data_IF_160501992128
#
_entry.id   IF_160501992128
#
_cell.length_a   1.000
_cell.length_b   1.000
_cell.length_c   1.000
_cell.angle_alpha   90.00
_cell.angle_beta   90.00
_cell.angle_gamma   90.00
#
_symmetry.space_group_name_H-M   'P 1'
#
loop_
_entity.id
_entity.type
_entity.pdbx_description
1 polymer ?
#
# COMPACT_ATOMS: atom_id res chain seq x y z
N UNK A 1 17.84 -2.96 16.29
CA UNK A 1 18.98 -2.58 15.58
C UNK A 1 18.09 -2.26 13.97
N UNK A 2 17.76 -1.11 14.05
CA UNK A 2 16.89 -0.52 12.54
C UNK A 2 18.16 0.67 12.39
N UNK A 3 18.85 0.91 11.82
CA UNK A 3 19.83 2.03 11.63
C UNK A 3 18.59 3.69 11.48
N UNK A 4 18.45 4.46 12.08
CA UNK A 4 17.90 5.76 12.82
C UNK A 4 17.98 6.50 11.43
N UNK A 5 19.29 7.11 11.18
CA UNK A 5 19.77 8.10 10.57
C UNK A 5 20.75 7.59 9.53
N UNK A 6 20.96 7.79 8.17
CA UNK A 6 21.93 7.54 7.14
C UNK A 6 23.08 8.82 7.04
N UNK A 7 24.51 8.84 6.87
CA UNK A 7 24.97 10.15 6.41
C UNK A 7 25.75 9.81 5.41
N UNK A 8 25.41 9.80 4.24
CA UNK A 8 26.64 9.57 3.02
C UNK A 8 27.15 10.27 2.56
N UNK A 9 28.73 10.25 2.19
CA UNK A 9 29.48 11.41 1.62
C UNK A 9 29.87 10.86 0.49
N UNK A 10 29.12 11.85 -0.04
CA UNK A 10 29.02 11.20 -1.72
C UNK A 10 30.76 11.97 -2.12
N UNK A 11 31.69 11.13 -2.91
CA UNK A 11 32.64 11.68 -3.22
C UNK A 11 33.57 10.40 -4.78
N UNK A 12 32.56 10.37 -5.06
CA UNK A 12 32.67 9.12 -6.29
C UNK A 12 31.60 9.12 -7.16
N UNK A 13 31.44 8.92 -8.74
CA UNK A 13 30.39 8.68 -9.41
C UNK A 13 30.88 7.64 -10.01
N UNK A 14 29.66 6.75 -10.27
CA UNK A 14 29.48 5.51 -10.83
C UNK A 14 29.40 5.41 -12.14
N UNK A 15 30.23 4.96 -13.21
CA UNK A 15 29.39 4.85 -14.88
C UNK A 15 29.18 3.56 -14.92
N UNK A 16 28.52 3.60 -15.88
CA UNK A 16 27.74 1.93 -16.53
C UNK A 16 28.84 1.38 -16.45
N UNK A 17 30.06 1.22 -17.00
CA UNK A 17 30.80 0.72 -17.16
C UNK A 17 31.68 -0.24 -15.87
N UNK A 18 31.40 0.33 -14.89
CA UNK A 18 31.69 0.29 -13.48
C UNK A 18 33.09 0.64 -12.71
N UNK A 19 33.18 1.57 -13.49
CA UNK A 19 34.28 2.60 -13.04
C UNK A 19 33.93 3.29 -11.93
N UNK A 20 34.25 3.75 -11.03
CA UNK A 20 34.10 4.92 -9.96
C UNK A 20 35.39 5.72 -9.82
N UNK A 21 35.07 7.47 -10.30
CA UNK A 21 35.68 8.40 -10.84
C UNK A 21 35.40 9.37 -9.79
N UNK A 22 36.18 10.06 -8.84
CA UNK A 22 36.53 10.81 -8.22
C UNK A 22 36.14 12.22 -8.17
N UNK A 23 34.94 12.70 -7.54
CA UNK A 23 34.18 13.95 -7.82
C UNK A 23 34.93 14.89 -7.74
N UNK A 24 35.01 16.17 -8.26
CA UNK A 24 35.87 17.31 -7.78
C UNK A 24 35.35 18.10 -6.44
N UNK A 25 33.87 18.19 -6.30
CA UNK A 25 33.09 18.52 -5.06
C UNK A 25 32.38 17.48 -4.52
N UNK A 26 32.71 17.60 -2.95
CA UNK A 26 32.21 16.39 -2.17
C UNK A 26 30.58 17.22 -1.07
N UNK A 27 29.88 16.18 -1.41
CA UNK A 27 28.30 16.44 -1.17
C UNK A 27 27.93 14.87 0.37
N UNK A 28 27.26 15.84 0.93
CA UNK A 28 26.70 14.83 1.69
C UNK A 28 25.28 14.87 1.50
N UNK A 29 24.79 13.34 1.28
CA UNK A 29 23.44 13.03 1.54
C UNK A 29 23.18 12.72 2.74
N UNK A 30 21.72 12.84 3.35
CA UNK A 30 21.53 12.43 4.66
C UNK A 30 19.77 12.08 4.90
N UNK A 31 19.84 10.64 4.96
CA UNK A 31 18.03 10.46 5.18
C UNK A 31 17.98 9.94 6.89
N UNK A 32 17.02 10.07 7.57
CA UNK A 32 16.50 9.80 8.42
C UNK A 32 14.76 9.61 8.01
N UNK A 33 14.92 8.44 8.84
CA UNK A 33 13.38 7.49 8.63
C UNK A 33 12.41 8.29 9.02
N UNK A 34 11.28 9.27 9.31
CA UNK A 34 10.70 10.03 9.58
C UNK A 34 9.54 9.10 10.84
N UNK A 35 8.97 8.03 10.65
CA UNK A 35 8.89 6.88 11.29
C UNK A 35 9.31 6.11 12.16
N UNK A 36 10.32 5.77 12.03
CA UNK A 36 11.32 5.50 13.13
C UNK A 36 12.09 6.94 14.29
N UNK A 37 12.00 8.23 14.02
CA UNK A 37 12.06 9.37 14.84
C UNK A 37 11.11 8.95 15.63
N UNK A 38 9.75 9.17 15.14
CA UNK A 38 8.28 9.07 15.82
C UNK A 38 8.06 8.23 16.92
N UNK A 39 8.85 6.94 16.43
CA UNK A 39 8.77 5.48 17.52
C UNK A 39 9.73 6.62 18.81
N UNK A 40 11.01 6.94 18.40
CA UNK A 40 11.80 7.17 19.40
C UNK A 40 11.26 8.05 20.23
N UNK A 41 10.83 9.55 19.15
CA UNK A 41 10.41 10.71 20.55
C UNK A 41 8.96 10.24 20.82
N UNK A 42 8.38 9.37 20.42
CA UNK A 42 7.29 9.05 21.28
C UNK A 42 7.17 7.85 22.25
N UNK A 43 8.60 7.27 22.61
CA UNK A 43 8.29 6.06 23.42
C UNK A 43 7.98 4.69 23.05
N UNK A 44 7.61 4.54 21.64
CA UNK A 44 6.52 3.60 21.46
C UNK A 44 7.53 2.85 20.92
N UNK A 45 7.58 1.57 20.82
CA UNK A 45 8.26 -0.10 20.38
C UNK A 45 8.33 0.26 18.93
N UNK A 46 7.13 0.31 18.09
CA UNK A 46 6.42 0.49 16.81
C UNK A 46 6.49 1.37 16.02
N UNK A 47 6.20 1.81 14.61
CA UNK A 47 5.99 2.51 13.67
C UNK A 47 4.55 2.81 14.07
N UNK A 48 3.55 1.60 13.98
CA UNK A 48 1.72 1.59 14.20
C UNK A 48 1.45 1.67 15.40
N UNK A 49 2.46 2.40 16.47
CA UNK A 49 1.77 2.50 17.44
C UNK A 49 1.71 4.31 17.49
N UNK A 50 2.50 4.49 16.42
CA UNK A 50 2.74 6.33 16.46
C UNK A 50 1.50 6.57 16.08
N UNK A 51 1.45 8.01 16.09
CA UNK A 51 0.15 9.16 15.70
C UNK A 51 0.07 8.94 14.00
N UNK A 52 1.55 8.31 13.60
CA UNK A 52 0.80 8.39 12.09
C UNK A 52 0.46 7.25 11.55
N UNK A 53 0.11 6.33 12.52
CA UNK A 53 -0.36 4.77 12.14
C UNK A 53 -1.35 4.76 12.91
N UNK A 54 -1.47 4.52 14.12
CA UNK A 54 -2.61 4.42 15.53
C UNK A 54 -3.95 5.05 15.13
N UNK A 55 -3.89 6.57 14.14
CA UNK A 55 -5.28 6.46 14.37
C UNK A 55 -6.02 5.44 12.67
N UNK A 56 -5.46 4.76 11.65
CA UNK A 56 -5.29 4.09 10.49
C UNK A 56 -5.96 3.20 11.19
N UNK A 57 -5.06 2.28 12.12
CA UNK A 57 -5.04 1.14 12.90
C UNK A 57 -6.50 1.13 13.57
N UNK A 58 -6.76 2.23 14.58
CA UNK A 58 -8.05 2.68 14.79
C UNK A 58 -9.29 2.28 14.13
N UNK A 59 -9.07 2.98 12.93
CA UNK A 59 -9.84 2.56 11.88
C UNK A 59 -10.71 1.68 11.30
N UNK A 60 -9.54 0.79 11.13
CA UNK A 60 -9.39 -0.56 10.15
C UNK A 60 -10.27 -1.30 11.58
N UNK A 61 -9.81 -1.44 12.89
CA UNK A 61 -10.72 -2.17 13.72
C UNK A 61 -12.18 -1.88 14.10
N UNK A 62 -12.41 -0.69 13.54
CA UNK A 62 -14.10 -0.15 13.66
C UNK A 62 -14.59 -0.93 12.24
N UNK A 63 -14.17 -0.86 11.60
CA UNK A 63 -14.50 -1.46 10.44
C UNK A 63 -14.47 -2.83 9.91
N UNK A 64 -13.78 -3.73 10.69
CA UNK A 64 -12.87 -4.93 11.00
C UNK A 64 -13.72 -5.43 12.05
N UNK A 65 -14.19 -5.21 13.17
CA UNK A 65 -14.40 -5.33 14.03
C UNK A 65 -13.45 -6.31 14.96
N UNK A 66 -12.49 -6.47 14.26
CA UNK A 66 -10.97 -7.46 15.13
C UNK A 66 -10.49 -6.07 15.68
N UNK A 67 -9.99 -6.88 17.09
CA UNK A 67 -8.50 -5.94 17.56
C UNK A 67 -7.10 -6.41 17.31
N UNK A 68 -6.28 -5.20 16.77
CA UNK A 68 -5.03 -4.86 16.84
C UNK A 68 -4.00 -5.40 18.17
N UNK A 69 -3.42 -6.78 18.64
CA UNK A 69 -3.31 -6.80 19.89
C UNK A 69 -1.33 -6.37 19.78
N UNK A 70 -0.31 -5.61 18.65
CA UNK A 70 0.47 -4.96 18.80
C UNK A 70 1.48 -6.19 19.07
N UNK A 71 1.27 -7.54 18.11
CA UNK A 71 2.30 -8.97 18.61
C UNK A 71 3.20 -8.87 17.88
N UNK A 72 4.54 -9.04 18.19
CA UNK A 72 5.58 -9.06 17.66
C UNK A 72 5.65 -10.29 16.97
N UNK A 73 6.59 -10.56 15.94
CA UNK A 73 6.99 -12.10 15.66
C UNK A 73 6.17 -13.30 15.59
N UNK A 74 4.69 -13.10 16.02
CA UNK A 74 3.78 -14.39 16.40
C UNK A 74 2.93 -14.99 15.41
N UNK A 75 3.07 -14.13 14.33
CA UNK A 75 2.00 -14.77 13.27
C UNK A 75 2.34 -14.26 11.81
N UNK A 76 3.13 -14.77 11.09
CA UNK A 76 3.88 -13.88 9.43
C UNK A 76 2.52 -14.41 8.37
N UNK A 77 1.99 -13.53 8.57
CA UNK A 77 0.13 -13.64 8.12
C UNK A 77 -1.11 -13.49 8.71
N UNK A 78 -0.46 -13.36 10.28
CA UNK A 78 -1.90 -13.08 10.78
C UNK A 78 -2.34 -11.85 10.96
N UNK A 79 -3.61 -11.72 11.88
CA UNK A 79 -4.13 -10.73 12.56
C UNK A 79 -3.92 -9.35 12.14
N UNK A 80 -2.65 -8.97 13.12
CA UNK A 80 -1.81 -7.92 13.51
C UNK A 80 -0.70 -7.89 12.13
N UNK A 81 -0.18 -8.50 11.36
CA UNK A 81 0.44 -8.52 10.00
C UNK A 81 -0.51 -7.92 9.12
N UNK A 82 -1.99 -8.26 9.04
CA UNK A 82 -2.72 -8.01 8.00
C UNK A 82 -3.24 -6.58 8.16
N UNK A 83 -3.32 -5.64 9.51
CA UNK A 83 -3.65 -4.64 10.17
C UNK A 83 -2.49 -3.84 9.64
N UNK A 84 -1.14 -4.04 9.86
CA UNK A 84 -0.14 -3.41 9.96
C UNK A 84 -0.02 -2.97 7.88
N UNK A 85 -0.18 -4.14 7.34
CA UNK A 85 -0.13 -3.85 6.02
C UNK A 85 -1.23 -3.12 4.90
N UNK A 86 -2.48 -3.52 5.29
CA UNK A 86 -3.41 -2.64 5.62
C UNK A 86 -3.34 -1.38 5.48
N UNK A 87 -2.60 -0.81 6.68
CA UNK A 87 -2.49 0.48 7.27
C UNK A 87 -1.40 1.26 6.12
N UNK A 88 -0.48 0.48 5.99
CA UNK A 88 0.84 0.83 4.91
C UNK A 88 0.27 1.17 3.38
N UNK A 89 -0.41 0.11 3.22
CA UNK A 89 -0.83 -0.07 1.67
C UNK A 89 -1.82 1.04 1.42
N UNK A 90 -2.96 1.44 2.79
CA UNK A 90 -3.75 2.55 2.10
C UNK A 90 -3.14 4.01 2.27
N UNK A 91 -1.97 4.57 3.47
CA UNK A 91 -0.99 5.34 3.54
C UNK A 91 -0.05 5.55 1.77
N UNK A 92 0.21 4.65 1.56
CA UNK A 92 1.04 4.50 0.04
C UNK A 92 -0.08 5.07 -0.91
N UNK A 93 -0.91 3.82 -1.44
CA UNK A 93 -1.95 4.48 -1.94
C UNK A 93 -2.50 5.90 -1.92
N UNK A 94 -2.62 6.43 -1.14
CA UNK A 94 -3.10 7.86 -0.64
C UNK A 94 -2.50 8.77 -1.36
N UNK A 95 -0.96 8.58 -0.87
CA UNK A 95 -0.15 9.32 -1.07
C UNK A 95 0.38 9.25 -2.73
N UNK A 96 0.77 7.95 -3.29
CA UNK A 96 0.98 7.90 -4.64
C UNK A 96 -0.06 8.85 -5.71
N UNK A 97 -1.30 8.55 -5.21
CA UNK A 97 -2.37 9.09 -5.61
C UNK A 97 -2.82 10.89 -5.69
N UNK A 98 -2.09 11.43 -4.88
CA UNK A 98 -2.02 12.40 -4.80
C UNK A 98 -0.75 13.47 -5.14
N UNK A 99 0.45 12.33 -4.82
CA UNK A 99 1.60 13.43 -5.34
C UNK A 99 2.42 12.21 -6.51
N UNK A 100 2.35 11.77 -6.67
CA UNK A 100 2.52 10.91 -8.39
C UNK A 100 0.87 11.04 -8.88
N UNK A 101 1.41 11.59 -10.50
CA UNK A 101 0.64 10.75 -11.39
C UNK A 101 0.29 9.67 -11.81
N UNK A 102 0.16 8.41 -11.65
CA UNK A 102 -0.13 7.44 -11.65
C UNK A 102 0.15 6.98 -13.32
N UNK A 103 -0.83 7.87 -14.12
CA UNK A 103 -1.52 7.97 -15.12
C UNK A 103 -0.41 7.90 -16.20
N UNK A 104 0.53 8.12 -16.14
CA UNK A 104 1.38 8.27 -16.76
C UNK A 104 2.84 6.64 -17.19
N UNK A 105 2.92 6.22 -16.06
CA UNK A 105 3.46 5.17 -16.03
C UNK A 105 3.10 4.13 -15.50
N UNK A 106 3.05 2.80 -16.74
CA UNK A 106 2.19 1.53 -16.41
C UNK A 106 2.71 0.68 -15.37
N UNK A 107 4.22 0.96 -15.18
CA UNK A 107 4.94 -0.20 -13.96
C UNK A 107 4.42 0.87 -12.55
N UNK A 108 4.46 2.13 -12.10
CA UNK A 108 4.11 2.79 -11.21
C UNK A 108 2.38 2.70 -10.99
N UNK A 109 1.52 2.32 -11.97
CA UNK A 109 0.06 2.23 -11.72
C UNK A 109 -0.05 0.39 -11.17
N UNK A 110 1.00 -0.36 -11.77
CA UNK A 110 0.93 -1.85 -11.24
C UNK A 110 1.38 -1.82 -10.14
N UNK A 111 2.20 -0.97 -9.54
CA UNK A 111 2.62 -1.37 -7.74
C UNK A 111 1.60 -0.50 -7.02
N UNK A 112 0.89 0.53 -7.36
CA UNK A 112 -0.43 1.35 -6.23
C UNK A 112 -1.49 0.24 -7.06
N UNK A 113 -1.55 -0.24 -7.65
CA UNK A 113 -3.24 -1.26 -7.74
C UNK A 113 -2.72 -2.63 -7.44
N UNK A 114 -1.17 -2.94 -7.11
CA UNK A 114 -0.91 -4.73 -6.35
C UNK A 114 -1.11 -4.10 -5.04
N UNK A 115 -0.79 -2.83 -4.76
CA UNK A 115 -0.77 -2.51 -2.83
C UNK A 115 -2.05 -2.63 -2.64
N UNK A 116 -3.23 -1.94 -3.57
CA UNK A 116 -4.16 -1.58 -3.24
C UNK A 116 -5.13 -3.05 -2.85
N UNK A 117 -4.84 -4.14 -4.08
CA UNK A 117 -5.28 -4.92 -4.12
C UNK A 117 -5.03 -6.30 -3.15
N UNK A 118 -3.89 -6.22 -2.40
CA UNK A 118 -3.26 -6.45 -1.14
C UNK A 118 -4.24 -5.97 -0.13
N UNK A 119 -4.18 -4.77 0.21
CA UNK A 119 -4.87 -4.23 1.16
C UNK A 119 -6.53 -4.79 1.16
N UNK A 120 -6.94 -4.73 0.21
CA UNK A 120 -8.33 -5.21 0.00
C UNK A 120 -8.64 -6.54 0.28
N UNK A 121 -7.69 -7.51 -0.26
CA UNK A 121 -7.77 -8.97 0.07
C UNK A 121 -7.37 -9.39 1.17
N UNK A 122 -6.51 -8.78 2.46
CA UNK A 122 -6.11 -8.83 3.93
C UNK A 122 -7.48 -8.63 4.55
N UNK A 123 -8.15 -7.15 3.79
CA UNK A 123 -8.93 -6.64 4.96
C UNK A 123 -10.19 -7.86 4.74
N UNK A 124 -10.64 -8.15 3.52
CA UNK A 124 -12.09 -8.66 3.79
C UNK A 124 -11.80 -10.41 4.27
N UNK A 125 -10.65 -11.10 4.16
CA UNK A 125 -10.21 -12.24 3.60
C UNK A 125 -9.49 -13.09 5.54
N UNK A 126 -8.72 -11.82 5.93
CA UNK A 126 -8.28 -11.96 7.52
C UNK A 126 -8.75 -11.47 8.16
N UNK A 127 -9.24 -9.65 7.93
CA UNK A 127 -9.62 -9.23 9.07
C UNK A 127 -10.76 -9.18 8.98
N UNK A 128 -11.91 -9.54 7.99
CA UNK A 128 -13.22 -10.12 7.67
C UNK A 128 -13.89 -8.57 7.83
N UNK A 129 -13.64 -7.68 7.29
CA UNK A 129 -13.96 -6.33 6.84
C UNK A 129 -15.15 -6.69 5.35
N UNK A 130 -16.45 -5.48 5.72
CA UNK A 130 -16.79 -5.99 4.65
C UNK A 130 -15.96 -5.14 2.99
N UNK A 131 -16.87 -5.76 2.18
CA UNK A 131 -15.87 -5.47 0.87
C UNK A 131 -16.52 -4.04 0.61
N UNK A 132 -15.37 -3.46 -0.19
CA UNK A 132 -15.51 -1.82 -0.64
C UNK A 132 -16.16 -1.04 0.76
N UNK A 133 -14.78 -1.59 1.67
CA UNK A 133 -14.61 -0.79 2.93
C UNK A 133 -13.30 0.20 2.90
N UNK A 134 -12.36 0.13 1.39
CA UNK A 134 -11.26 0.54 1.93
C UNK A 134 -11.35 2.10 1.76
N UNK A 135 -12.76 2.68 0.72
CA UNK A 135 -12.83 4.01 1.21
C UNK A 135 -13.23 4.72 2.30
N UNK A 136 -13.45 3.60 3.31
CA UNK A 136 -13.53 4.25 4.84
C UNK A 136 -12.20 4.61 5.49
N UNK A 137 -11.03 4.39 5.16
CA UNK A 137 -9.93 4.15 5.53
C UNK A 137 -9.45 5.60 5.12
N UNK A 138 -9.49 6.20 3.78
CA UNK A 138 -9.31 7.67 2.89
C UNK A 138 -9.75 8.83 3.63
N UNK A 139 -10.07 9.39 4.66
CA UNK A 139 -10.38 10.10 5.32
C UNK A 139 -9.75 9.80 6.71
N UNK A 140 -9.00 9.43 6.92
CA UNK A 140 -8.34 8.91 8.11
C UNK A 140 -6.77 8.89 7.65
N UNK A 141 -6.33 8.65 7.19
CA UNK A 141 -5.18 8.68 5.69
C UNK A 141 -4.74 10.31 5.20
N UNK A 142 -5.64 11.08 5.16
CA UNK A 142 -5.53 11.79 4.64
C UNK A 142 -5.81 12.87 5.25
N UNK A 143 -5.90 12.97 6.43
CA UNK A 143 -6.12 14.11 7.95
C UNK A 143 -4.92 13.97 7.90
N UNK A 144 -3.27 13.95 7.57
CA UNK A 144 -2.24 14.75 6.93
C UNK A 144 -2.44 15.17 6.49
N UNK A 145 -1.48 16.47 6.32
CA UNK A 145 -1.77 17.88 5.29
C UNK A 145 -1.29 17.66 4.32
N UNK A 146 -2.35 18.16 2.95
CA UNK A 146 -2.29 18.12 1.40
C UNK A 146 -2.88 17.67 0.22
N UNK A 147 -4.27 16.62 1.11
CA UNK A 147 -4.98 16.02 0.53
C UNK A 147 -6.05 16.13 0.05
N UNK A 148 -6.94 16.25 -1.09
CA UNK A 148 -8.35 16.32 -1.34
C UNK A 148 -8.78 15.19 -1.06
N UNK A 149 -9.71 14.85 -0.24
CA UNK A 149 -10.43 13.51 0.41
C UNK A 149 -11.30 12.63 -0.26
N UNK A 150 -11.92 13.65 -0.97
CA UNK A 150 -13.28 12.97 -1.41
C UNK A 150 -12.79 12.46 -2.90
N UNK A 151 -12.51 12.76 -3.95
CA UNK A 151 -12.18 12.36 -5.12
C UNK A 151 -11.53 10.95 -4.85
N UNK A 152 -10.27 10.85 -4.07
CA UNK A 152 -9.92 9.90 -3.64
C UNK A 152 -10.17 8.79 -2.76
N UNK A 153 -11.34 9.27 -1.94
CA UNK A 153 -12.24 8.07 -1.28
C UNK A 153 -13.46 7.32 -2.51
N UNK A 154 -13.62 8.33 -3.71
CA UNK A 154 -14.17 7.77 -4.89
C UNK A 154 -13.35 6.86 -5.77
N UNK A 155 -12.39 7.22 -6.17
CA UNK A 155 -11.13 6.70 -6.76
C UNK A 155 -10.90 4.96 -6.18
N UNK A 156 -10.38 5.51 -4.68
CA UNK A 156 -9.81 3.88 -3.48
C UNK A 156 -11.32 3.15 -3.91
N UNK A 157 -12.60 3.53 -3.10
CA UNK A 157 -13.97 2.58 -3.63
C UNK A 157 -13.94 1.77 -4.61
N UNK A 158 -13.45 2.89 -6.42
CA UNK A 158 -13.87 2.28 -7.48
C UNK A 158 -12.72 0.84 -7.71
N UNK A 159 -12.06 1.46 -7.22
CA UNK A 159 -10.59 0.56 -7.48
C UNK A 159 -10.69 -0.90 -6.74
N UNK A 160 -11.32 -0.70 -5.91
CA UNK A 160 -11.89 -1.99 -4.84
C UNK A 160 -12.64 -2.88 -5.25
N UNK A 161 -13.69 -1.84 -5.83
CA UNK A 161 -14.99 -3.01 -6.85
C UNK A 161 -14.92 -4.17 -7.81
N UNK A 162 -12.87 -2.93 -8.72
CA UNK A 162 -12.68 -3.79 -10.12
C UNK A 162 -11.90 -4.70 -9.57
N UNK A 163 -10.94 -4.65 -8.32
CA UNK A 163 -10.74 -5.59 -7.93
C UNK A 163 -11.18 -6.92 -7.87
N UNK A 164 -12.22 -6.24 -6.76
CA UNK A 164 -13.38 -7.59 -6.39
C UNK A 164 -13.84 -8.70 -7.50
N UNK A 165 -14.01 -7.42 -8.50
CA UNK A 165 -14.96 -8.49 -9.95
C UNK A 165 -13.88 -9.11 -10.76
N UNK A 166 -12.62 -8.44 -11.20
CA UNK A 166 -11.39 -9.35 -11.50
C UNK A 166 -11.06 -10.56 -10.74
N UNK A 167 -11.19 -10.75 -9.59
CA UNK A 167 -10.92 -11.57 -8.61
C UNK A 167 -11.75 -12.99 -9.08
N UNK A 168 -13.09 -12.59 -8.92
CA UNK A 168 -13.75 -13.59 -8.95
C UNK A 168 -14.30 -14.37 -10.11
N UNK A 169 -13.94 -13.54 -11.31
CA UNK A 169 -13.93 -14.39 -13.07
C UNK A 169 -12.56 -14.92 -12.75
N UNK A 170 -11.54 -14.86 -12.28
CA UNK A 170 -10.16 -15.69 -12.04
C UNK A 170 -10.58 -16.29 -11.51
N UNK A 171 -11.33 -16.69 -10.03
CA UNK A 171 -11.08 -17.28 -9.44
C UNK A 171 -11.73 -18.97 -9.67
N UNK A 172 -12.40 -18.82 -10.95
CA UNK A 172 -12.63 -20.22 -11.37
C UNK A 172 -11.30 -21.02 -12.14
N UNK A 173 -10.36 -20.01 -12.23
CA UNK A 173 -9.12 -20.74 -12.81
C UNK A 173 -8.30 -20.84 -11.58
N UNK A 174 -8.25 -20.90 -10.60
CA UNK A 174 -7.47 -21.27 -9.48
C UNK A 174 -7.63 -22.94 -9.36
N UNK A 175 -6.21 -23.53 -9.52
CA UNK A 175 -6.03 -24.99 -9.26
C UNK A 175 -6.77 -25.53 -7.65
N UNK A 176 -7.54 -26.64 -7.81
CA UNK A 176 -8.04 -27.13 -7.16
C UNK A 176 -7.38 -27.34 -5.33
N UNK A 177 -5.87 -27.56 -5.71
CA UNK A 177 -4.97 -27.92 -4.48
C UNK A 177 -4.46 -26.59 -4.23
N UNK A 178 -5.10 -25.16 -4.47
CA UNK A 178 -4.40 -24.23 -3.82
C UNK A 178 -5.54 -23.79 -2.85
N UNK A 179 -5.53 -23.24 -2.10
CA UNK A 179 -5.99 -22.21 -0.83
C UNK A 179 -6.60 -20.83 -1.56
N UNK A 180 -6.84 -19.69 -1.45
CA UNK A 180 -6.95 -18.32 -1.74
C UNK A 180 -6.53 -17.41 -1.84
N UNK A 181 -5.27 -17.93 -0.20
CA UNK A 181 -4.40 -17.12 0.04
C UNK A 181 -2.96 -16.99 -0.94
N UNK A 182 -2.95 -18.45 -1.26
CA UNK A 182 -1.60 -19.30 -1.94
C UNK A 182 -2.11 -18.57 -3.51
N UNK A 183 -3.20 -18.89 -4.27
CA UNK A 183 -3.37 -18.34 -5.24
C UNK A 183 -3.58 -16.85 -5.15
N UNK A 184 -3.64 -16.21 -4.53
CA UNK A 184 -3.94 -14.22 -4.60
C UNK A 184 -2.10 -13.94 -4.44
N UNK A 185 -1.39 -14.61 -3.31
CA UNK A 185 -0.30 -14.17 -3.17
C UNK A 185 0.45 -14.28 -4.96
N UNK A 186 0.49 -15.50 -5.04
CA UNK A 186 1.36 -16.46 -6.38
C UNK A 186 1.14 -15.80 -7.30
N UNK A 187 -0.13 -15.68 -7.48
CA UNK A 187 -0.60 -15.57 -9.38
C UNK A 187 -1.23 -13.70 -9.24
N UNK A 188 -2.57 -13.62 -8.31
CA UNK A 188 -2.98 -12.36 -8.62
C UNK A 188 -2.90 -11.14 -8.38
N UNK A 189 -1.98 -11.24 -7.26
CA UNK A 189 -1.16 -10.31 -7.37
C UNK A 189 0.15 -9.82 -7.79
N UNK A 190 0.69 -10.68 -8.29
CA UNK A 190 1.46 -10.63 -9.42
C UNK A 190 0.89 -10.43 -11.44
N UNK A 191 -0.11 -10.38 -11.28
CA UNK A 191 -1.00 -10.44 -12.41
C UNK A 191 -1.03 -8.32 -12.60
N UNK A 192 -0.91 -8.04 -13.54
CA UNK A 192 -1.28 -6.84 -13.91
C UNK A 192 -3.24 -6.86 -14.31
N UNK A 193 -3.84 -6.20 -13.82
CA UNK A 193 -5.19 -5.85 -14.64
C UNK A 193 -5.36 -5.50 -15.90
N UNK A 194 -4.82 -6.42 -17.20
CA UNK A 194 -5.65 -5.67 -18.10
C UNK A 194 -6.89 -6.08 -17.85
N UNK A 195 -7.76 -4.69 -18.33
CA UNK A 195 -9.23 -5.49 -18.54
C UNK A 195 -9.61 -6.01 -19.48
N UNK A 196 -10.01 -7.32 -19.20
CA UNK A 196 -10.30 -8.08 -20.01
C UNK A 196 -11.55 -7.77 -21.03
N UNK A 197 -11.61 -8.55 -21.65
CA UNK A 197 -12.44 -8.13 -22.85
C UNK A 197 -14.07 -7.81 -22.35
N UNK A 198 -14.62 -8.55 -21.15
CA UNK A 198 -15.56 -8.55 -20.34
C UNK A 198 -16.21 -7.02 -19.93
N UNK A 199 -14.74 -6.81 -19.98
CA UNK A 199 -14.76 -5.36 -18.73
C UNK A 199 -14.88 -3.95 -19.93
N UNK A 200 -15.28 -4.44 -21.04
CA UNK A 200 -15.37 -2.80 -21.96
C UNK A 200 -16.97 -2.30 -21.53
N UNK A 201 -17.74 -3.02 -20.70
CA UNK A 201 -18.93 -2.25 -20.04
C UNK A 201 -18.93 -1.42 -18.86
N UNK A 202 -17.32 -1.63 -18.12
CA UNK A 202 -17.25 -0.25 -17.31
C UNK A 202 -15.69 0.84 -17.94
N UNK A 203 -15.85 0.98 -19.27
CA UNK A 203 -15.26 2.21 -19.89
C UNK A 203 -16.38 3.24 -19.66
N UNK A 204 -17.47 3.42 -19.43
CA UNK A 204 -18.18 4.52 -18.86
C UNK A 204 -17.60 5.44 -17.72
N UNK A 205 -16.86 4.84 -16.43
CA UNK A 205 -16.40 5.19 -15.62
C UNK A 205 -15.07 6.19 -15.61
N UNK A 206 -13.89 5.77 -16.96
CA UNK A 206 -13.02 6.28 -17.62
C UNK A 206 -12.97 8.09 -17.53
N UNK A 207 -14.23 8.49 -17.52
CA UNK A 207 -14.46 10.18 -17.27
C UNK A 207 -13.98 11.02 -16.20
N UNK A 208 -14.01 9.68 -14.75
CA UNK A 208 -14.03 10.36 -13.85
C UNK A 208 -12.88 9.99 -13.37
N UNK A 209 -12.11 9.03 -13.59
CA UNK A 209 -10.67 8.64 -12.52
C UNK A 209 -9.58 8.29 -13.27
N UNK A 210 -9.15 9.84 -13.62
CA UNK A 210 -7.73 9.51 -14.09
C UNK A 210 -6.50 9.12 -13.33
N UNK A 211 -6.90 7.99 -12.59
CA UNK A 211 -5.76 7.11 -11.93
C UNK A 211 -4.89 5.88 -12.69
#
# INVERSE_FOLDING_TARGET
NSCLWNINFTNYTRHIDGRAVKMDTMHVDTGMRLEDLACVVQGVSSVFETDLFRPIIRKIEQVSLKKYNERRGADPRGLDYSFRVVADSMRFVCVAATECSPTTSHHARFIVNKQAQRAAWLAVNVLKAPRNSLEKLVPVVTKSPGVDSTLLSKATGDQEKLFWAFYEEERCSRPSHWNDAQWFFQVVEKKEYAPSRSMKAIKSIRGIVGF
#
